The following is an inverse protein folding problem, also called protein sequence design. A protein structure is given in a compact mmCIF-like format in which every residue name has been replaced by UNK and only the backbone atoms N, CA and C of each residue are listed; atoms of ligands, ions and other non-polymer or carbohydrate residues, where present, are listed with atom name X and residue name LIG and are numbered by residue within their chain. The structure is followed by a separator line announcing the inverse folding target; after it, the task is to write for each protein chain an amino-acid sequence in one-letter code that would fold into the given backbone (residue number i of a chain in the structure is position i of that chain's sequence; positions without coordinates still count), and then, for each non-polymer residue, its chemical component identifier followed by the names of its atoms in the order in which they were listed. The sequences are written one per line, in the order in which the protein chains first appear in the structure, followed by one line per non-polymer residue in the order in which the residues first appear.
data_IF_162353527256
#
_entry.id   IF_162353527256
#
_cell.length_a   1.000
_cell.length_b   1.000
_cell.length_c   1.000
_cell.angle_alpha   90.00
_cell.angle_beta   90.00
_cell.angle_gamma   90.00
#
_symmetry.space_group_name_H-M   'P 1'
#
loop_
_entity.id
_entity.type
_entity.pdbx_description
1 polymer ?
#
# COMPACT_ATOMS: atom_id res chain seq x y z
N UNK A 1 7.18 -20.23 -45.28
CA UNK A 1 6.55 -19.47 -43.75
C UNK A 1 4.86 -20.37 -43.70
N UNK A 2 5.08 -20.71 -42.66
CA UNK A 2 4.10 -21.95 -41.75
C UNK A 2 2.89 -21.41 -41.53
N UNK A 3 1.96 -21.57 -42.07
CA UNK A 3 0.38 -20.99 -41.50
C UNK A 3 -0.04 -20.90 -39.64
N UNK A 4 0.75 -21.73 -39.13
CA UNK A 4 0.95 -21.90 -37.61
C UNK A 4 1.48 -20.95 -37.27
N UNK A 5 3.00 -20.72 -37.83
CA UNK A 5 3.39 -19.45 -37.23
C UNK A 5 3.10 -18.33 -37.47
N UNK A 6 2.26 -18.10 -38.10
CA UNK A 6 1.68 -16.74 -38.59
C UNK A 6 0.49 -16.55 -37.46
N UNK A 7 -0.35 -17.89 -37.12
CA UNK A 7 -1.39 -17.77 -36.25
C UNK A 7 -0.62 -17.30 -34.91
N UNK A 8 0.31 -18.05 -34.64
CA UNK A 8 1.03 -17.62 -33.26
C UNK A 8 1.43 -16.16 -33.45
N UNK A 9 2.15 -15.31 -34.60
CA UNK A 9 2.27 -13.73 -34.44
C UNK A 9 1.63 -12.91 -34.47
N UNK A 10 -0.07 -13.66 -34.96
CA UNK A 10 -1.09 -12.93 -34.74
C UNK A 10 -1.84 -12.63 -33.37
N UNK A 11 -1.50 -13.92 -32.97
CA UNK A 11 -2.01 -13.97 -31.31
C UNK A 11 -1.40 -13.43 -29.99
N UNK A 12 -0.05 -13.49 -30.60
CA UNK A 12 1.25 -12.64 -29.72
C UNK A 12 0.67 -10.68 -30.03
N UNK A 13 0.64 -10.51 -31.40
CA UNK A 13 0.80 -9.23 -31.25
C UNK A 13 -0.56 -8.56 -31.08
N UNK A 14 -2.05 -9.18 -31.44
CA UNK A 14 -3.39 -8.73 -30.35
C UNK A 14 -3.17 -8.56 -28.92
N UNK A 15 -2.47 -9.92 -28.23
CA UNK A 15 -2.25 -9.62 -26.93
C UNK A 15 -0.99 -8.22 -26.42
N UNK A 16 -0.23 -8.58 -27.57
CA UNK A 16 0.58 -6.99 -27.48
C UNK A 16 -0.19 -5.29 -27.26
N UNK A 17 -0.93 -5.44 -28.40
CA UNK A 17 -1.25 -4.43 -28.84
C UNK A 17 -3.22 -3.78 -27.73
N UNK A 18 -3.11 -4.86 -27.37
CA UNK A 18 -4.25 -4.64 -26.30
C UNK A 18 -3.94 -4.27 -25.13
N UNK A 19 -2.83 -4.87 -24.60
CA UNK A 19 -2.03 -4.55 -23.06
C UNK A 19 -1.59 -2.93 -23.44
N UNK A 20 -1.29 -2.01 -24.51
CA UNK A 20 -1.10 -1.14 -24.84
C UNK A 20 -1.74 -0.26 -25.19
N UNK A 21 -2.99 -0.67 -25.70
CA UNK A 21 -4.31 0.35 -25.39
C UNK A 21 -5.06 0.55 -24.07
N UNK A 22 -4.80 -0.87 -23.37
CA UNK A 22 -5.20 -0.73 -21.55
C UNK A 22 -4.43 0.09 -21.03
N UNK A 23 -2.95 -0.07 -20.77
CA UNK A 23 -2.05 0.86 -20.26
C UNK A 23 -2.38 2.52 -20.36
N UNK A 24 -3.11 2.58 -22.21
CA UNK A 24 -3.02 4.25 -22.76
C UNK A 24 -3.96 4.61 -21.71
N UNK A 25 -5.19 3.81 -21.59
CA UNK A 25 -6.76 4.12 -21.53
C UNK A 25 -6.65 4.52 -19.79
N UNK A 26 -5.62 3.56 -18.90
CA UNK A 26 -5.19 3.66 -17.61
C UNK A 26 -4.43 4.91 -17.55
N UNK A 27 -3.44 5.41 -18.32
CA UNK A 27 -2.71 6.31 -17.96
C UNK A 27 -3.37 8.12 -18.12
N UNK A 28 -4.75 7.74 -19.05
CA UNK A 28 -5.81 8.78 -19.61
C UNK A 28 -6.69 8.77 -17.92
N UNK A 29 -6.77 7.58 -17.73
CA UNK A 29 -7.76 7.71 -16.32
C UNK A 29 -7.18 8.32 -15.07
N UNK A 30 -5.95 8.13 -14.74
CA UNK A 30 -5.51 9.13 -13.95
C UNK A 30 -5.38 10.41 -14.31
N UNK A 31 -5.51 10.92 -14.78
CA UNK A 31 -5.56 12.64 -14.91
C UNK A 31 -6.72 13.06 -14.08
N UNK A 32 -8.06 12.07 -14.25
CA UNK A 32 -9.48 12.49 -13.36
C UNK A 32 -9.78 11.87 -12.06
N UNK A 33 -8.30 10.70 -11.93
CA UNK A 33 -8.87 9.91 -10.54
C UNK A 33 -8.16 10.81 -9.31
N UNK A 34 -8.94 10.71 -7.76
CA UNK A 34 -8.35 11.44 -7.14
C UNK A 34 -7.75 10.04 -6.10
N UNK A 35 -7.34 10.32 -4.56
CA UNK A 35 -6.34 9.64 -4.18
C UNK A 35 -7.67 8.62 -2.82
N UNK A 36 -8.77 9.76 -2.96
CA UNK A 36 -9.62 8.36 -2.04
C UNK A 36 -10.22 7.36 -3.13
N UNK A 37 -9.99 7.58 -4.28
CA UNK A 37 -10.06 6.15 -5.21
C UNK A 37 -9.33 4.95 -5.08
N UNK A 38 -8.33 5.47 -4.84
CA UNK A 38 -6.42 4.32 -5.06
C UNK A 38 -6.34 3.93 -3.24
N UNK A 39 -6.48 4.98 -2.29
CA UNK A 39 -6.30 4.88 -1.04
C UNK A 39 -6.43 3.38 -0.12
N UNK A 40 -5.73 3.37 0.65
CA UNK A 40 -6.16 2.15 1.66
C UNK A 40 -6.94 2.70 2.69
N UNK A 41 -7.89 2.25 2.83
CA UNK A 41 -8.65 3.01 4.05
C UNK A 41 -8.56 2.28 5.40
N UNK A 42 -8.02 3.60 6.36
CA UNK A 42 -7.95 3.62 8.16
C UNK A 42 -7.78 2.50 8.43
N UNK A 43 -9.08 1.87 8.11
CA UNK A 43 -9.67 0.58 8.85
C UNK A 43 -8.71 -0.64 8.43
N UNK A 44 -8.52 -0.69 7.36
CA UNK A 44 -7.82 -1.95 6.47
C UNK A 44 -5.88 -1.50 7.30
N UNK A 45 -5.51 -0.44 7.43
CA UNK A 45 -4.28 -0.17 7.84
C UNK A 45 -3.81 -0.63 9.16
N UNK A 46 -2.57 -1.58 9.14
CA UNK A 46 -2.08 -1.96 10.31
C UNK A 46 -1.73 -1.06 10.68
N UNK A 47 -1.54 -0.44 11.84
CA UNK A 47 -0.37 0.53 12.20
C UNK A 47 -0.36 0.23 13.79
N UNK A 48 1.03 1.09 14.85
CA UNK A 48 1.42 0.50 15.64
C UNK A 48 1.27 2.02 16.46
N UNK A 49 0.91 1.77 17.81
CA UNK A 49 1.16 2.73 18.69
C UNK A 49 3.16 3.09 19.27
N UNK A 50 3.04 4.52 19.47
CA UNK A 50 4.38 4.59 20.19
C UNK A 50 4.53 4.06 21.32
N UNK A 51 3.44 3.73 22.09
CA UNK A 51 3.79 3.45 23.85
C UNK A 51 3.98 1.57 23.28
N UNK A 52 3.79 0.84 22.35
CA UNK A 52 4.07 -0.24 22.18
C UNK A 52 5.16 -0.53 22.28
N UNK A 53 5.50 -1.95 23.38
CA UNK A 53 6.89 -2.86 23.75
C UNK A 53 7.44 -3.27 22.24
N UNK A 54 8.64 -3.31 22.22
CA UNK A 54 9.12 -3.83 21.51
C UNK A 54 9.54 -5.19 21.95
N UNK A 55 9.13 -6.35 21.44
CA UNK A 55 9.41 -7.65 21.91
C UNK A 55 9.24 -8.46 20.95
N UNK A 56 9.48 -10.08 21.09
CA UNK A 56 9.48 -11.23 20.32
C UNK A 56 8.37 -11.31 19.50
N UNK A 57 7.11 -11.05 20.30
CA UNK A 57 5.74 -11.39 19.67
C UNK A 57 5.48 -10.23 19.08
N UNK A 58 5.71 -8.80 19.20
CA UNK A 58 5.17 -8.21 18.50
C UNK A 58 6.42 -8.74 16.60
N UNK A 59 7.46 -8.47 17.12
CA UNK A 59 8.41 -9.06 15.85
C UNK A 59 7.75 -10.10 15.15
N UNK A 60 7.29 -10.60 15.77
CA UNK A 60 6.94 -12.00 15.03
C UNK A 60 5.66 -11.93 14.09
N UNK A 61 5.13 -10.85 14.95
CA UNK A 61 3.80 -10.42 13.89
C UNK A 61 3.92 -9.75 12.87
N UNK A 62 5.47 -8.69 13.34
CA UNK A 62 6.12 -7.47 11.78
C UNK A 62 6.34 -8.99 10.84
N UNK A 63 7.02 -9.64 11.19
CA UNK A 63 7.63 -10.77 9.85
C UNK A 63 6.12 -10.95 9.04
N UNK A 64 4.94 -11.53 10.02
CA UNK A 64 3.69 -12.41 9.08
C UNK A 64 3.16 -11.30 8.37
N UNK A 65 3.41 -10.04 8.58
CA UNK A 65 2.44 -9.25 7.78
C UNK A 65 3.28 -8.58 6.51
N UNK A 66 4.09 -9.26 6.21
CA UNK A 66 5.23 -8.72 5.04
C UNK A 66 4.94 -7.23 4.50
N UNK A 67 4.48 -5.80 5.34
CA UNK A 67 4.63 -5.03 5.43
C UNK A 67 6.00 -4.40 5.69
N UNK A 68 6.88 -3.47 5.09
CA UNK A 68 7.91 -3.20 5.01
C UNK A 68 8.12 -1.82 5.80
N UNK A 69 6.96 -0.84 5.65
CA UNK A 69 6.44 0.52 6.30
C UNK A 69 5.56 0.35 7.03
N UNK A 70 5.58 1.07 8.16
CA UNK A 70 4.37 0.99 9.23
C UNK A 70 4.08 2.32 9.89
N UNK A 71 2.66 2.76 9.59
CA UNK A 71 2.33 4.16 10.17
C UNK A 71 2.06 3.52 11.80
N UNK A 72 2.94 5.01 12.71
CA UNK A 72 2.72 4.92 14.08
C UNK A 72 2.30 6.36 14.31
N UNK A 73 0.86 6.05 15.43
CA UNK A 73 0.32 6.77 16.35
C UNK A 73 0.37 7.05 17.70
N UNK A 74 -0.07 8.39 18.02
CA UNK A 74 0.41 8.59 19.68
C UNK A 74 -0.96 8.06 20.61
N UNK A 75 -0.43 7.68 21.10
CA UNK A 75 -0.86 6.82 22.46
C UNK A 75 -2.06 5.87 22.11
N UNK A 76 -3.41 6.36 22.16
CA UNK A 76 -4.34 6.17 21.58
C UNK A 76 -5.21 6.63 20.17
N UNK A 77 -5.21 7.62 20.32
CA UNK A 77 -5.58 7.88 19.11
C UNK A 77 -4.42 7.92 17.44
N UNK A 78 -5.45 7.19 16.67
CA UNK A 78 -4.75 6.96 15.52
C UNK A 78 -5.12 8.06 14.39
N UNK A 79 -5.56 9.41 14.73
CA UNK A 79 -5.48 9.98 13.89
C UNK A 79 -4.23 11.12 13.95
N UNK A 80 -3.55 10.77 15.30
CA UNK A 80 -2.34 11.32 15.74
C UNK A 80 -0.78 10.84 14.75
N UNK A 81 -1.12 10.66 13.52
CA UNK A 81 0.14 9.86 13.16
C UNK A 81 1.06 10.82 13.53
N UNK A 82 2.57 9.91 13.98
CA UNK A 82 4.21 10.71 14.44
C UNK A 82 4.70 10.46 13.58
N UNK A 83 4.68 9.21 12.42
CA UNK A 83 5.67 9.13 11.54
C UNK A 83 5.57 7.56 10.80
N UNK A 84 6.49 7.26 10.00
CA UNK A 84 6.30 5.48 9.80
C UNK A 84 7.43 5.26 10.28
N UNK A 85 7.13 3.93 10.84
CA UNK A 85 8.50 3.01 11.21
C UNK A 85 9.00 1.72 10.04
N UNK A 86 10.24 1.96 9.72
CA UNK A 86 10.86 1.16 8.85
C UNK A 86 11.13 -0.77 9.92
N UNK A 87 10.24 -1.45 9.44
CA UNK A 87 9.75 -3.17 10.12
C UNK A 87 11.26 -3.43 10.55
N UNK A 88 12.36 -3.27 9.04
CA UNK A 88 13.60 -3.53 9.34
C UNK A 88 14.79 -3.02 10.57
N UNK A 89 14.16 -1.87 10.64
CA UNK A 89 14.78 -1.26 11.88
C UNK A 89 15.03 -1.97 13.46
N UNK A 90 13.59 -1.90 13.21
CA UNK A 90 13.02 -2.38 14.42
C UNK A 90 13.32 -4.19 15.05
N UNK A 91 13.52 -4.97 13.69
CA UNK A 91 14.10 -6.20 14.04
C UNK A 91 15.48 -6.39 14.07
N UNK A 92 16.50 -5.08 14.19
CA UNK A 92 18.03 -5.26 14.78
C UNK A 92 17.77 -5.01 15.81
N UNK A 93 16.65 -4.65 17.08
CA UNK A 93 16.55 -4.07 18.26
C UNK A 93 17.09 -5.27 19.21
N UNK A 94 18.18 -5.89 19.82
CA UNK A 94 17.73 -6.53 21.19
C UNK A 94 16.14 -6.75 22.13
N UNK A 95 15.68 -8.19 22.00
CA UNK A 95 14.88 -7.87 22.45
C UNK A 95 14.88 -7.88 24.06
N UNK A 96 15.99 -7.59 24.93
CA UNK A 96 16.22 -7.68 26.31
C UNK A 96 16.22 -6.01 26.56
N UNK A 97 16.11 -5.27 25.92
CA UNK A 97 15.91 -3.71 25.61
C UNK A 97 14.77 -3.41 25.84
N UNK A 98 14.03 -3.04 26.91
CA UNK A 98 13.38 -2.59 27.69
C UNK A 98 12.77 -0.70 26.63
N UNK A 99 12.38 -0.78 25.61
CA UNK A 99 12.39 -0.25 24.56
C UNK A 99 11.03 0.05 23.95
N UNK A 100 10.55 1.51 23.72
CA UNK A 100 8.97 1.60 23.35
C UNK A 100 9.44 1.92 21.90
N UNK A 101 8.81 1.64 20.86
CA UNK A 101 8.22 2.34 19.08
C UNK A 101 8.38 3.43 19.23
N UNK A 102 8.15 4.42 20.08
CA UNK A 102 8.18 5.91 19.47
C UNK A 102 9.70 6.21 20.19
N UNK A 103 10.77 5.65 21.05
CA UNK A 103 11.83 5.77 21.50
C UNK A 103 12.65 5.06 20.15
N UNK A 104 12.43 4.65 19.65
CA UNK A 104 13.42 4.29 18.22
C UNK A 104 12.97 5.14 17.17
N UNK A 105 11.39 5.96 16.97
CA UNK A 105 11.14 6.47 15.97
C UNK A 105 12.07 7.70 16.12
N UNK A 106 12.73 8.35 17.33
CA UNK A 106 13.45 9.39 18.25
C UNK A 106 14.74 9.00 17.21
N UNK A 107 15.30 7.95 17.97
CA UNK A 107 16.52 7.60 16.84
C UNK A 107 16.81 7.44 15.73
N UNK A 108 15.86 6.84 14.82
CA UNK A 108 15.87 6.39 13.55
C UNK A 108 15.28 7.91 12.82
N UNK A 109 16.53 8.75 12.04
CA UNK A 109 15.78 10.49 11.86
C UNK A 109 15.05 9.42 10.01
N UNK A 110 15.32 8.48 9.71
CA UNK A 110 14.34 7.89 8.70
C UNK A 110 13.33 7.57 8.78
N UNK A 111 12.92 7.71 9.96
CA UNK A 111 10.74 7.85 10.35
C UNK A 111 9.88 8.72 9.48
N UNK A 112 10.56 9.11 8.91
CA UNK A 112 9.76 10.93 8.80
C UNK A 112 9.29 10.85 7.28
N UNK A 113 9.97 9.97 6.69
CA UNK A 113 10.03 10.09 5.34
C UNK A 113 8.16 9.88 4.68
N UNK A 114 7.28 10.72 4.77
CA UNK A 114 6.21 10.43 4.71
C UNK A 114 5.19 12.30 4.22
N UNK A 115 4.08 12.09 3.38
CA UNK A 115 3.60 13.09 3.08
C UNK A 115 1.66 13.24 3.60
N UNK A 116 1.61 14.32 3.67
CA UNK A 116 0.39 14.70 4.10
C UNK A 116 -0.54 14.93 2.60
N UNK A 117 -1.22 14.01 2.49
CA UNK A 117 -2.35 14.49 0.96
C UNK A 117 -3.36 14.83 1.52
N UNK A 118 -4.66 15.27 0.52
CA UNK A 118 -6.08 15.39 1.09
C UNK A 118 -6.73 14.39 -0.62
N UNK A 119 -7.59 13.52 0.12
CA UNK A 119 -8.32 12.92 -0.42
C UNK A 119 -9.13 12.87 -1.99
N UNK A 120 -9.06 14.73 -2.34
CA UNK A 120 -9.63 15.48 -3.32
C UNK A 120 -8.61 15.35 -3.83
N UNK A 121 -6.55 15.36 -3.95
CA UNK A 121 -5.84 15.34 -4.59
C UNK A 121 -6.09 14.64 -5.38
N UNK A 122 -5.25 15.43 -6.63
CA UNK A 122 -5.42 14.72 -7.92
C UNK A 122 -4.35 13.18 -7.70
N UNK A 123 -4.36 12.38 -8.68
CA UNK A 123 -3.34 10.90 -8.15
C UNK A 123 -2.23 11.28 -9.36
N UNK A 124 -1.88 11.81 -9.95
CA UNK A 124 -0.54 12.29 -10.49
C UNK A 124 0.26 13.36 -9.25
N UNK A 125 -0.13 13.84 -9.17
CA UNK A 125 0.44 14.79 -8.12
C UNK A 125 0.93 13.53 -6.99
N UNK A 126 0.14 13.14 -6.59
CA UNK A 126 1.13 12.08 -5.29
C UNK A 126 1.74 11.10 -5.76
N UNK A 127 1.65 10.73 -6.81
CA UNK A 127 2.66 9.65 -7.72
C UNK A 127 4.03 10.34 -7.93
N UNK A 128 4.45 11.95 -8.13
CA UNK A 128 5.01 13.02 -8.74
C UNK A 128 5.83 13.10 -7.28
N UNK A 129 5.31 13.44 -5.76
CA UNK A 129 5.65 13.61 -4.73
C UNK A 129 6.49 12.39 -4.17
N UNK A 130 5.44 10.77 -4.20
CA UNK A 130 6.10 9.46 -4.07
C UNK A 130 7.58 9.38 -4.73
N UNK A 131 7.47 9.80 -5.89
CA UNK A 131 8.67 9.07 -6.81
C UNK A 131 9.95 10.01 -6.23
N UNK A 132 9.84 11.32 -5.48
CA UNK A 132 11.04 12.05 -5.13
C UNK A 132 11.47 11.39 -3.40
N UNK A 133 10.91 10.08 -3.39
CA UNK A 133 11.57 10.10 -2.59
C UNK A 133 10.87 9.36 -1.13
N UNK A 134 9.73 9.80 -1.20
CA UNK A 134 8.72 9.65 -0.57
C UNK A 134 7.37 8.05 -0.60
N UNK A 135 8.36 6.98 0.15
CA UNK A 135 7.79 5.72 -0.26
C UNK A 135 5.69 5.18 0.56
N UNK A 136 5.68 6.41 1.16
CA UNK A 136 3.99 6.25 1.59
C UNK A 136 3.43 7.79 1.82
N UNK A 137 2.57 7.78 1.81
CA UNK A 137 1.36 9.64 2.12
C UNK A 137 0.53 8.88 3.04
N UNK A 138 0.07 9.85 3.88
CA UNK A 138 -1.22 9.30 4.58
C UNK A 138 -2.24 10.57 4.26
N UNK A 139 -3.19 10.28 4.00
CA UNK A 139 -4.69 10.76 3.68
C UNK A 139 -5.14 11.48 4.37
N UNK A 140 -5.17 12.62 4.56
CA UNK A 140 -6.01 13.70 5.90
C UNK A 140 -6.97 14.34 5.16
N UNK A 141 -8.46 14.48 5.69
CA UNK A 141 -9.33 14.82 5.21
C UNK A 141 -9.73 16.12 6.15
N UNK A 142 -10.25 17.78 6.28
CA UNK A 142 -10.67 18.41 6.81
C UNK A 142 -12.03 18.10 7.34
N UNK A 143 -12.34 18.00 8.85
CA UNK A 143 -13.30 17.64 9.27
C UNK A 143 -14.05 18.96 9.58
N UNK A 144 -14.94 19.21 8.86
CA UNK A 144 -15.66 21.15 9.31
C UNK A 144 -16.46 21.06 10.76
N UNK A 145 -17.12 20.27 11.12
CA UNK A 145 -17.70 20.14 12.53
C UNK A 145 -16.92 20.14 13.64
N UNK A 146 -15.49 19.45 13.26
CA UNK A 146 -14.64 19.37 14.73
C UNK A 146 -13.61 20.52 14.65
N UNK A 147 -13.43 21.07 13.17
CA UNK A 147 -12.40 21.92 13.37
C UNK A 147 -10.92 21.50 12.90
N UNK A 148 -10.93 19.83 12.65
CA UNK A 148 -9.58 19.28 12.81
C UNK A 148 -9.31 18.86 11.39
N UNK A 149 -8.08 17.86 10.99
CA UNK A 149 -8.06 17.20 10.41
C UNK A 149 -8.23 15.77 10.50
N UNK A 150 -8.38 14.75 9.98
CA UNK A 150 -9.14 13.59 10.15
C UNK A 150 -8.45 12.53 9.47
N UNK A 151 -7.31 11.37 9.89
CA UNK A 151 -6.76 10.63 8.91
C UNK A 151 -7.87 9.58 8.35
N UNK A 152 -8.09 9.43 6.84
CA UNK A 152 -9.28 8.62 6.49
C UNK A 152 -8.27 7.33 5.73
N UNK A 153 -7.03 7.42 5.35
CA UNK A 153 -5.94 6.23 5.01
C UNK A 153 -5.03 6.34 4.59
N UNK A 154 -3.91 5.50 3.97
CA UNK A 154 -2.52 5.67 3.38
C UNK A 154 -2.67 5.48 2.21
N UNK A 155 -1.67 5.59 1.13
CA UNK A 155 -1.22 5.49 -0.03
C UNK A 155 0.22 5.35 -0.48
N UNK A 156 0.58 3.67 -0.99
CA UNK A 156 1.97 3.83 -1.43
C UNK A 156 1.95 3.87 -3.11
N UNK A 157 3.41 3.51 -3.42
CA UNK A 157 3.48 3.31 -5.00
C UNK A 157 2.95 2.64 -5.59
N UNK A 158 3.21 1.32 -4.68
CA UNK A 158 2.81 0.08 -5.37
C UNK A 158 1.27 -0.43 -5.49
N UNK A 159 0.55 0.53 -4.14
CA UNK A 159 -0.67 0.72 -4.71
C UNK A 159 -1.61 1.51 -5.85
N UNK A 160 -0.88 2.59 -6.32
CA UNK A 160 -1.32 3.62 -7.58
C UNK A 160 -0.72 2.81 -8.80
N UNK A 161 0.48 1.45 -8.61
CA UNK A 161 0.63 0.68 -9.92
C UNK A 161 -0.13 -0.39 -10.23
N UNK A 162 -0.65 -0.89 -8.74
CA UNK A 162 -1.66 -2.14 -9.26
C UNK A 162 -3.48 -1.51 -9.79
N UNK A 163 -3.19 -0.53 -9.53
CA UNK A 163 -4.54 0.45 -9.76
C UNK A 163 -4.70 0.45 -11.56
N UNK A 164 -3.41 0.38 -12.49
CA UNK A 164 -3.33 0.46 -13.30
C UNK A 164 -2.44 -0.24 -14.19
N UNK A 165 -2.64 -1.73 -13.26
CA UNK A 165 -2.53 -3.40 -13.73
C UNK A 165 -3.98 -4.18 -13.56
N UNK A 166 -4.42 -3.32 -12.79
CA UNK A 166 -5.90 -4.44 -12.39
C UNK A 166 -7.05 -4.55 -13.14
N UNK A 167 -7.17 -3.41 -14.02
CA UNK A 167 -8.09 -3.06 -15.27
C UNK A 167 -7.63 -4.45 -16.42
N UNK A 168 -7.15 -5.35 -16.51
CA UNK A 168 -6.89 -6.51 -17.33
C UNK A 168 -7.65 -7.75 -16.75
N UNK A 169 -8.33 -7.78 -15.59
CA UNK A 169 -9.55 -8.45 -15.07
C UNK A 169 -10.54 -7.54 -13.84
N UNK A 170 -11.41 -7.26 -15.42
CA UNK A 170 -12.93 -6.70 -15.00
C UNK A 170 -13.84 -8.22 -14.71
N UNK A 171 -13.12 -8.62 -13.30
CA UNK A 171 -14.22 -9.56 -12.46
C UNK A 171 -14.33 -8.93 -11.20
N UNK A 172 -15.38 -8.38 -10.56
CA UNK A 172 -16.10 -8.12 -9.45
C UNK A 172 -15.03 -8.86 -8.18
N UNK A 173 -13.99 -8.81 -7.66
CA UNK A 173 -14.25 -9.79 -6.99
C UNK A 173 -14.75 -9.11 -5.49
N UNK A 174 -16.16 -9.80 -5.09
CA UNK A 174 -17.27 -10.27 -3.90
C UNK A 174 -16.09 -10.32 -2.35
N UNK A 175 -16.35 -9.63 -1.70
CA UNK A 175 -15.70 -10.25 -0.65
C UNK A 175 -16.74 -10.91 0.00
N UNK A 176 -17.09 -12.58 -0.36
CA UNK A 176 -16.68 -13.64 0.66
C UNK A 176 -16.23 -14.77 -0.14
N UNK A 177 -15.50 -15.55 -0.49
CA UNK A 177 -15.83 -17.18 -0.51
C UNK A 177 -14.27 -17.54 0.18
N UNK A 178 -14.79 -18.13 1.23
CA UNK A 178 -13.84 -19.35 1.76
C UNK A 178 -13.90 -20.29 1.13
N UNK A 179 -13.01 -20.78 0.09
CA UNK A 179 -12.98 -22.15 -0.11
C UNK A 179 -11.74 -22.70 -0.58
N UNK A 180 -10.80 -23.20 0.67
CA UNK A 180 -9.71 -24.06 0.75
C UNK A 180 -10.17 -25.67 0.14
N UNK A 181 -10.33 -25.80 -1.52
CA UNK A 181 -9.71 -27.17 -1.55
C UNK A 181 -9.90 -27.37 -2.92
N UNK A 182 -8.35 -27.45 -3.14
CA UNK A 182 -7.94 -28.64 -4.26
C UNK A 182 -6.61 -29.84 -3.91
N UNK A 183 -6.07 -30.39 -3.29
CA UNK A 183 -6.53 -31.83 -3.76
C UNK A 183 -5.74 -32.51 -4.68
N UNK A 184 -4.75 -32.70 -4.76
CA UNK A 184 -3.93 -33.18 -5.25
C UNK A 184 -3.46 -34.97 -4.73
N UNK A 185 -3.97 -35.74 -5.62
CA UNK A 185 -3.78 -36.65 -5.76
C UNK A 185 -3.92 -37.21 -7.53
N UNK A 186 -3.26 -38.37 -8.17
CA UNK A 186 -2.09 -38.62 -8.13
C UNK A 186 -1.25 -39.43 -9.05
N UNK A 187 -0.37 -40.24 -9.15
CA UNK A 187 0.20 -40.82 -9.86
C UNK A 187 0.93 -40.85 -11.01
N UNK A 188 2.48 -40.59 -10.99
CA UNK A 188 2.86 -41.75 -11.70
C UNK A 188 4.60 -42.23 -10.89
#
# INVERSE_FOLDING_TARGET
MDRHMLGGLMRQQKYTTANIANVVENAMMLEVRRVRDVMTPLEKVFMISDRTEINANLKQQLNANRHTRIPVYKGDDRNCVIGVLNVKDLLLIDDSLDLHVGAVMQLWNRSTLFRFVSSEAPVVQLMLELKRGFPLAIVVDYQCDKQCYHVTGIVTLEDNLEEVSCFEHGYVVSPHSNVWNFGFSSKR
#
